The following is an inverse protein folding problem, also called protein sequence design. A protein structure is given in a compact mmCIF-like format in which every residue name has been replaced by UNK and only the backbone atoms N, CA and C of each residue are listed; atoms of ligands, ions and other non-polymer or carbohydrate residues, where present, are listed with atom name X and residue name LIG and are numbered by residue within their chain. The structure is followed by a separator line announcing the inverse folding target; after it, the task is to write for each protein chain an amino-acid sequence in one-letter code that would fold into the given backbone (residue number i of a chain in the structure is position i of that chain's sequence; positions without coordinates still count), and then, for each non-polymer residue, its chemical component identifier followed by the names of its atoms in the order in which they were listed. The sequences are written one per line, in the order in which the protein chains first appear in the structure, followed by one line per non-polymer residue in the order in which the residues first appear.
data_IF_296227059135
#
_entry.id   IF_296227059135
#
_cell.length_a   1.000
_cell.length_b   1.000
_cell.length_c   1.000
_cell.angle_alpha   90.00
_cell.angle_beta   90.00
_cell.angle_gamma   90.00
#
_symmetry.space_group_name_H-M   'P 1'
#
loop_
_entity.id
_entity.type
_entity.pdbx_description
1 polymer ?
#
# COMPACT_ATOMS: atom_id res chain seq x y z
N UNK A 1 -7.91 -28.15 -18.73
CA UNK A 1 -7.63 -28.53 -17.00
C UNK A 1 -6.70 -27.78 -16.14
N UNK A 2 -7.31 -26.55 -15.11
CA UNK A 2 -6.61 -26.18 -14.35
C UNK A 2 -5.56 -27.17 -13.30
N UNK A 3 -4.23 -27.78 -13.87
CA UNK A 3 -3.32 -28.40 -12.99
C UNK A 3 -3.41 -27.43 -11.20
N UNK A 4 -4.11 -28.27 -10.43
CA UNK A 4 -4.56 -27.81 -8.78
C UNK A 4 -2.62 -28.42 -8.50
N UNK A 5 -2.00 -26.94 -8.08
CA UNK A 5 -0.72 -26.88 -7.23
C UNK A 5 -1.36 -27.25 -6.06
N UNK A 6 -0.83 -28.14 -5.06
CA UNK A 6 -0.71 -28.06 -3.96
C UNK A 6 0.33 -27.89 -3.05
N UNK A 7 0.45 -26.36 -2.84
CA UNK A 7 1.44 -25.89 -1.92
C UNK A 7 1.16 -25.68 -0.65
N UNK A 8 2.51 -26.57 0.08
CA UNK A 8 2.39 -26.70 1.63
C UNK A 8 2.96 -25.37 2.21
N UNK A 9 1.83 -25.24 3.39
CA UNK A 9 1.86 -23.91 4.34
C UNK A 9 3.68 -24.18 4.73
N UNK A 10 4.12 -23.00 4.53
CA UNK A 10 5.76 -22.37 4.95
C UNK A 10 5.95 -22.84 6.37
N UNK A 11 6.35 -23.49 6.65
CA UNK A 11 6.72 -23.35 8.56
C UNK A 11 8.32 -22.75 9.26
N UNK A 12 8.08 -21.68 9.82
CA UNK A 12 9.07 -20.53 10.03
C UNK A 12 9.37 -20.91 11.92
N UNK A 13 11.02 -20.62 11.98
CA UNK A 13 11.00 -21.13 13.30
C UNK A 13 10.66 -20.28 14.60
N UNK A 14 9.79 -18.99 13.98
CA UNK A 14 9.63 -17.26 14.90
C UNK A 14 7.97 -17.94 15.08
N UNK A 15 7.46 -17.33 15.86
CA UNK A 15 6.16 -17.16 16.31
C UNK A 15 5.35 -16.08 15.41
N UNK A 16 4.05 -17.19 14.68
CA UNK A 16 3.10 -16.14 14.50
C UNK A 16 2.44 -15.03 15.32
N UNK A 17 2.91 -13.47 14.92
CA UNK A 17 2.55 -11.86 15.85
C UNK A 17 1.43 -11.77 14.93
N UNK A 18 0.61 -11.28 15.89
CA UNK A 18 -0.13 -9.93 15.08
C UNK A 18 -0.55 -9.43 15.92
N UNK A 19 -0.41 -7.44 15.18
CA UNK A 19 -0.45 -6.62 15.67
C UNK A 19 -2.15 -6.23 16.47
N UNK A 20 -1.76 -5.30 17.72
CA UNK A 20 -2.92 -5.23 18.52
C UNK A 20 -4.65 -4.20 17.69
N UNK A 21 -3.68 -3.80 16.58
CA UNK A 21 -4.73 -2.66 15.62
C UNK A 21 -4.99 -3.78 14.34
N UNK A 22 -5.43 -5.20 14.10
CA UNK A 22 -5.55 -5.51 13.09
C UNK A 22 -7.08 -5.27 13.06
N UNK A 23 -6.99 -5.05 11.44
CA UNK A 23 -8.64 -4.77 11.23
C UNK A 23 -9.23 -3.35 11.22
N UNK A 24 -8.49 -2.42 12.48
CA UNK A 24 -8.62 -1.03 13.16
C UNK A 24 -8.42 -0.18 12.11
N UNK A 25 -8.33 -0.46 10.54
CA UNK A 25 -8.11 0.96 9.83
C UNK A 25 -9.23 0.19 8.62
N UNK A 26 -9.57 -0.73 8.82
CA UNK A 26 -10.55 -1.15 7.67
C UNK A 26 -11.41 0.24 6.53
N UNK A 27 -11.84 0.81 7.61
CA UNK A 27 -12.86 1.48 7.36
C UNK A 27 -12.08 3.08 6.25
N UNK A 28 -10.58 3.24 7.04
CA UNK A 28 -9.84 4.35 6.53
C UNK A 28 -9.12 3.61 4.79
N UNK A 29 -9.07 2.97 4.90
CA UNK A 29 -7.95 2.04 4.01
C UNK A 29 -9.18 2.43 3.14
N UNK A 30 -10.48 1.91 3.13
CA UNK A 30 -11.92 2.41 2.07
C UNK A 30 -11.92 3.45 1.71
N UNK A 31 -11.25 4.55 2.92
CA UNK A 31 -11.91 5.97 2.45
C UNK A 31 -10.65 6.56 1.59
N UNK A 32 -9.42 6.22 1.91
CA UNK A 32 -7.95 6.24 1.18
C UNK A 32 -8.19 5.72 0.04
N UNK A 33 -8.67 4.88 0.28
CA UNK A 33 -8.62 4.67 -1.72
C UNK A 33 -9.51 5.16 -2.49
N UNK A 34 -10.98 5.52 -1.83
CA UNK A 34 -11.64 6.46 -2.36
C UNK A 34 -11.36 7.61 -2.70
N UNK A 35 -10.43 8.44 -2.01
CA UNK A 35 -10.63 10.00 -2.11
C UNK A 35 -8.83 9.75 -2.77
N UNK A 36 -8.19 9.12 -2.39
CA UNK A 36 -6.63 9.74 -2.70
C UNK A 36 -6.50 9.24 -4.49
N UNK A 37 -6.83 7.92 -4.02
CA UNK A 37 -6.52 7.23 -5.73
C UNK A 37 -8.32 7.19 -6.49
N UNK A 38 -8.30 8.48 -6.64
CA UNK A 38 -9.58 8.45 -7.52
C UNK A 38 -9.24 8.84 -8.81
N UNK A 39 -7.99 8.65 -9.43
CA UNK A 39 -7.54 8.15 -10.95
C UNK A 39 -7.18 6.90 -11.15
N UNK A 40 -7.35 6.20 -10.64
CA UNK A 40 -7.75 4.61 -10.85
C UNK A 40 -9.37 4.43 -10.97
N UNK A 41 -9.22 3.42 -11.98
CA UNK A 41 -10.73 3.15 -12.33
C UNK A 41 -11.62 2.23 -10.95
N UNK A 42 -12.42 2.52 -11.02
CA UNK A 42 -13.45 2.14 -10.19
C UNK A 42 -13.78 0.84 -9.57
N UNK A 43 -12.86 -0.17 -10.64
CA UNK A 43 -12.75 -2.07 -10.45
C UNK A 43 -11.33 -1.89 -10.35
N UNK A 44 -10.53 -1.01 -10.18
CA UNK A 44 -9.11 -1.11 -9.70
C UNK A 44 -9.32 -0.70 -8.18
N UNK A 45 -9.90 -0.25 -8.22
CA UNK A 45 -10.20 0.36 -6.57
C UNK A 45 -10.83 -0.48 -5.70
N UNK A 46 -11.99 -0.91 -6.32
CA UNK A 46 -13.01 -2.23 -5.71
C UNK A 46 -12.15 -3.55 -5.66
N UNK A 47 -11.05 -4.12 -6.56
CA UNK A 47 -9.77 -5.09 -6.45
C UNK A 47 -8.98 -4.65 -5.08
N UNK A 48 -8.23 -3.29 -4.58
CA UNK A 48 -7.36 -3.32 -3.80
C UNK A 48 -8.03 -2.90 -2.68
N UNK A 49 -9.53 -2.47 -2.23
CA UNK A 49 -10.15 -2.98 -1.50
C UNK A 49 -10.13 -3.96 -0.80
N UNK A 50 -10.40 -5.55 -1.42
CA UNK A 50 -9.88 -6.52 -1.00
C UNK A 50 -8.69 -7.54 -0.33
N UNK A 51 -7.40 -6.72 -0.98
CA UNK A 51 -6.07 -6.77 -0.37
C UNK A 51 -5.79 -6.81 0.99
N UNK A 52 -6.83 -5.62 1.87
CA UNK A 52 -6.24 -5.52 3.03
C UNK A 52 -5.00 -5.25 3.53
N UNK A 53 -4.22 -4.22 2.84
CA UNK A 53 -3.38 -3.78 3.46
C UNK A 53 -3.35 -3.40 4.79
N UNK A 54 -3.92 -2.76 5.22
CA UNK A 54 -3.98 -2.19 6.68
C UNK A 54 -3.81 -3.22 7.37
N UNK A 55 -4.34 -4.58 7.71
CA UNK A 55 -4.32 -6.04 8.12
C UNK A 55 -3.05 -6.44 7.88
N UNK A 56 -2.81 -6.60 6.96
CA UNK A 56 -1.40 -7.10 6.32
C UNK A 56 -0.23 -6.04 6.98
N UNK A 57 0.24 -4.78 6.86
CA UNK A 57 0.76 -3.88 7.90
C UNK A 57 0.98 -4.36 9.76
N UNK A 58 -0.66 -4.66 10.00
CA UNK A 58 -0.43 -5.26 11.76
C UNK A 58 0.14 -6.22 11.54
N UNK A 59 0.69 -7.13 11.17
CA UNK A 59 1.44 -8.28 11.03
C UNK A 59 2.82 -8.17 10.79
N UNK A 60 2.85 -6.96 9.82
CA UNK A 60 4.54 -6.95 9.55
C UNK A 60 5.00 -5.56 10.63
N UNK A 61 4.40 -5.06 11.57
CA UNK A 61 4.37 -4.35 13.00
C UNK A 61 3.94 -4.87 14.02
N UNK A 62 3.96 -5.93 14.41
CA UNK A 62 3.21 -6.44 15.54
C UNK A 62 3.51 -6.04 16.84
N UNK A 63 4.63 -5.07 16.93
CA UNK A 63 4.73 -4.55 18.01
C UNK A 63 4.48 -2.96 18.54
N UNK A 64 3.80 -2.21 17.40
CA UNK A 64 3.49 -1.30 17.81
C UNK A 64 2.17 -1.26 18.48
N UNK A 65 2.16 -0.64 19.47
CA UNK A 65 1.22 -0.42 20.36
C UNK A 65 0.42 1.05 20.70
N UNK A 66 1.05 1.32 19.76
CA UNK A 66 -0.15 2.80 19.54
C UNK A 66 -0.23 2.96 18.09
N UNK A 67 -2.06 3.03 17.93
CA UNK A 67 -2.09 3.06 16.31
C UNK A 67 -1.88 4.96 15.50
N UNK A 68 -1.79 5.63 16.61
CA UNK A 68 -1.24 6.96 15.54
C UNK A 68 0.55 6.70 14.87
N UNK A 69 1.01 5.69 15.93
CA UNK A 69 2.79 5.32 15.39
C UNK A 69 1.94 4.54 13.80
N UNK A 70 0.75 3.19 14.21
CA UNK A 70 0.60 2.30 12.97
C UNK A 70 0.24 3.20 11.73
N UNK A 71 -0.79 4.18 11.87
CA UNK A 71 -1.31 4.49 10.65
C UNK A 71 -0.51 5.59 9.85
N UNK A 72 0.87 5.96 9.93
CA UNK A 72 1.44 6.16 8.45
C UNK A 72 2.12 4.80 7.97
N UNK A 73 2.54 3.75 9.14
CA UNK A 73 2.93 2.79 7.83
C UNK A 73 2.07 2.06 7.17
N UNK A 74 0.71 2.21 7.73
CA UNK A 74 -0.54 1.61 6.42
C UNK A 74 -0.51 2.09 5.60
N UNK A 75 -0.59 3.70 5.79
CA UNK A 75 -0.41 4.75 4.41
C UNK A 75 0.91 4.31 3.93
N UNK A 76 1.50 4.25 3.97
CA UNK A 76 3.12 4.24 3.34
C UNK A 76 3.00 2.71 2.35
N UNK A 77 2.47 1.62 3.01
CA UNK A 77 1.78 0.65 2.52
C UNK A 77 0.91 0.16 1.39
N UNK A 78 -0.07 1.09 1.84
CA UNK A 78 -1.10 1.25 0.76
C UNK A 78 -0.68 2.05 -0.85
N UNK A 79 0.56 2.67 -0.17
CA UNK A 79 0.52 3.67 -1.54
C UNK A 79 2.00 3.25 -2.41
N UNK A 80 2.91 2.14 -1.39
CA UNK A 80 3.60 1.63 -1.84
C UNK A 80 3.32 0.54 -2.87
N UNK A 81 2.31 -0.33 -2.74
CA UNK A 81 1.42 -1.10 -3.02
C UNK A 81 1.06 -0.92 -4.52
N UNK A 82 0.69 0.47 -4.54
CA UNK A 82 -0.34 1.42 -5.84
C UNK A 82 1.08 2.23 -6.57
N UNK A 83 1.99 2.13 -5.90
CA UNK A 83 3.16 3.07 -7.04
C UNK A 83 3.62 1.74 -7.47
N UNK A 84 4.06 0.83 -6.68
CA UNK A 84 4.71 -0.71 -7.58
C UNK A 84 3.98 -1.02 -8.92
N UNK A 85 2.20 -1.12 -8.43
CA UNK A 85 1.61 -1.98 -9.50
C UNK A 85 1.22 -0.84 -10.79
N UNK A 86 1.17 0.38 -10.50
CA UNK A 86 0.86 1.46 -11.36
C UNK A 86 2.34 1.71 -12.62
N UNK A 87 3.36 1.77 -11.71
CA UNK A 87 4.75 1.66 -12.64
C UNK A 87 5.16 0.50 -13.06
N UNK A 88 4.33 -0.80 -12.67
CA UNK A 88 5.48 -1.90 -12.74
C UNK A 88 5.93 -2.52 -14.16
N UNK A 89 5.04 -1.43 -15.26
CA UNK A 89 5.55 -1.87 -16.85
C UNK A 89 6.26 -0.29 -17.46
N UNK A 90 6.47 0.31 -16.38
CA UNK A 90 6.98 2.01 -16.54
C UNK A 90 8.19 1.25 -17.33
N UNK A 91 8.45 1.86 -18.59
CA UNK A 91 10.36 1.83 -18.82
C UNK A 91 11.30 2.58 -17.97
N UNK A 92 11.92 1.87 -18.12
CA UNK A 92 13.12 2.63 -16.99
C UNK A 92 13.74 4.39 -16.86
N UNK A 93 13.71 4.57 -18.43
CA UNK A 93 13.85 5.80 -18.75
C UNK A 93 13.13 6.90 -18.56
N UNK A 94 11.67 7.05 -18.57
CA UNK A 94 10.28 7.31 -18.01
C UNK A 94 10.52 7.28 -15.94
N UNK A 95 10.44 6.15 -16.04
CA UNK A 95 10.68 5.93 -14.34
C UNK A 95 11.39 6.81 -13.84
N UNK A 96 12.88 7.50 -13.79
CA UNK A 96 13.53 8.51 -13.06
C UNK A 96 13.32 9.93 -13.00
N UNK A 97 12.37 10.32 -13.89
CA UNK A 97 11.32 11.51 -13.24
C UNK A 97 10.68 11.50 -12.76
N UNK A 98 10.08 10.73 -13.08
CA UNK A 98 8.59 9.96 -11.74
C UNK A 98 8.99 9.85 -10.54
N UNK A 99 10.62 9.03 -9.92
CA UNK A 99 11.09 8.63 -8.53
C UNK A 99 11.62 10.27 -8.05
N UNK A 100 12.49 10.61 -8.71
CA UNK A 100 13.33 11.96 -8.65
C UNK A 100 11.98 13.29 -7.62
N UNK A 101 10.88 13.13 -8.78
CA UNK A 101 9.57 14.01 -8.35
C UNK A 101 8.97 13.53 -6.83
N UNK A 102 8.78 11.86 -7.07
CA UNK A 102 7.82 11.58 -5.27
C UNK A 102 9.38 11.66 -4.49
N UNK A 103 10.15 11.54 -5.22
CA UNK A 103 11.49 11.62 -3.07
C UNK A 103 11.40 13.16 -2.76
N UNK A 104 11.34 14.03 -3.89
CA UNK A 104 11.73 15.48 -3.63
C UNK A 104 9.97 15.76 -2.79
N UNK A 105 9.05 15.21 -3.53
CA UNK A 105 8.09 15.71 -2.01
C UNK A 105 7.90 14.80 -0.95
N UNK A 106 8.34 13.95 -0.75
CA UNK A 106 8.48 13.28 0.43
C UNK A 106 9.52 13.76 1.20
N UNK A 107 10.30 14.59 0.72
CA UNK A 107 11.23 15.32 1.03
C UNK A 107 11.12 16.85 2.04
N UNK A 108 9.96 17.15 1.36
CA UNK A 108 8.92 18.55 1.30
C UNK A 108 9.24 19.66 0.31
N UNK A 109 9.59 19.21 -0.91
CA UNK A 109 8.88 19.84 -1.95
C UNK A 109 7.21 19.81 -1.89
N UNK A 110 6.64 20.96 -2.68
CA UNK A 110 5.56 21.05 -2.42
C UNK A 110 4.64 19.99 -3.68
N UNK A 111 3.92 19.21 -3.67
CA UNK A 111 3.32 18.58 -4.95
C UNK A 111 3.03 19.48 -6.17
N UNK A 112 3.02 19.45 -7.63
CA UNK A 112 2.62 20.10 -8.51
C UNK A 112 1.11 19.91 -8.47
N UNK A 113 0.26 20.95 -9.24
CA UNK A 113 -0.89 21.26 -8.78
C UNK A 113 -1.92 20.01 -9.97
N UNK A 114 -1.31 19.24 -11.02
CA UNK A 114 -1.69 17.75 -11.99
C UNK A 114 -0.94 17.17 -11.10
N UNK A 115 -0.50 16.79 -10.40
CA UNK A 115 -0.26 15.48 -9.53
C UNK A 115 -1.36 15.02 -9.30
N UNK A 116 -1.29 13.20 -9.63
CA UNK A 116 -1.82 12.22 -9.19
C UNK A 116 -1.96 11.92 -7.49
N UNK A 117 -2.92 11.11 -6.95
CA UNK A 117 -2.84 10.47 -5.50
C UNK A 117 -1.45 9.81 -4.83
N UNK A 118 -0.35 9.37 -6.20
CA UNK A 118 0.85 8.77 -5.40
C UNK A 118 1.81 9.87 -5.49
N UNK A 119 1.44 11.32 -5.54
CA UNK A 119 1.93 12.52 -5.38
C UNK A 119 1.92 13.71 -4.44
N UNK A 120 0.77 12.99 -3.71
CA UNK A 120 -0.15 14.01 -3.06
C UNK A 120 -0.21 13.59 -1.70
#
# INVERSE_FOLDING_TARGET
MKQQVNIPIPQYPWLHAVGPFAGSFNEEEIQWIDTDYAFMSEDTRKMYKKHALAEATSYLFPAVGNMELLRPFVRFMLWLTKFDDYYELCPRHELRGIRDHVIDVMLGAPPEKDDIGLVR
#
